data_IF_118837521808
#
_entry.id   IF_118837521808
#
_cell.length_a   1.000
_cell.length_b   1.000
_cell.length_c   1.000
_cell.angle_alpha   90.00
_cell.angle_beta   90.00
_cell.angle_gamma   90.00
#
_symmetry.space_group_name_H-M   'P 1'
#
loop_
_entity.id
_entity.type
_entity.pdbx_description
1 polymer ?
#
# COMPACT_ATOMS: atom_id res chain seq x y z
N UNK A 1 -3.57 25.57 -24.35
CA UNK A 1 -2.42 25.70 -24.11
C UNK A 1 -1.81 24.23 -22.99
N UNK A 2 -1.12 23.50 -22.78
CA UNK A 2 -1.26 22.65 -21.69
C UNK A 2 -0.42 23.66 -21.26
N UNK A 3 -0.78 23.95 -19.77
CA UNK A 3 -0.19 24.14 -18.65
C UNK A 3 1.00 23.91 -17.58
N UNK A 4 2.03 24.78 -18.09
CA UNK A 4 3.41 23.87 -16.74
C UNK A 4 3.57 22.78 -16.12
N UNK A 5 2.24 23.23 -15.12
CA UNK A 5 2.39 22.33 -13.74
C UNK A 5 1.54 20.53 -14.50
N UNK A 6 0.81 20.76 -15.70
CA UNK A 6 0.40 19.57 -16.31
C UNK A 6 1.63 18.98 -17.36
N UNK A 7 2.68 19.86 -17.74
CA UNK A 7 3.55 19.09 -18.84
C UNK A 7 4.61 18.39 -17.14
N UNK A 8 4.62 18.85 -16.37
CA UNK A 8 5.53 18.24 -15.34
C UNK A 8 4.69 17.18 -14.71
N UNK A 9 3.35 17.06 -14.52
CA UNK A 9 2.78 15.73 -14.04
C UNK A 9 3.10 14.96 -15.08
N UNK A 10 2.46 14.82 -16.29
CA UNK A 10 3.45 13.91 -17.69
C UNK A 10 4.50 13.18 -17.61
N UNK A 11 5.40 14.38 -17.48
CA UNK A 11 7.07 13.74 -16.99
C UNK A 11 6.83 12.62 -15.96
N UNK A 12 6.61 13.47 -14.88
CA UNK A 12 6.68 12.19 -13.63
C UNK A 12 5.89 11.24 -13.60
N UNK A 13 4.62 10.66 -13.94
CA UNK A 13 4.02 9.73 -14.85
C UNK A 13 4.63 8.87 -15.89
N UNK A 14 5.41 9.71 -17.16
CA UNK A 14 6.08 9.25 -17.37
C UNK A 14 7.39 8.24 -16.58
N UNK A 15 8.04 8.74 -15.70
CA UNK A 15 8.95 8.34 -15.13
C UNK A 15 8.73 6.99 -14.19
N UNK A 16 7.10 7.06 -13.67
CA UNK A 16 7.00 6.07 -13.35
C UNK A 16 6.77 4.59 -14.09
N UNK A 17 6.20 4.93 -14.71
CA UNK A 17 6.18 3.85 -16.13
C UNK A 17 7.35 3.41 -16.75
N UNK A 18 8.50 4.15 -16.75
CA UNK A 18 9.83 3.56 -16.99
C UNK A 18 10.35 2.88 -15.68
N UNK A 19 10.35 3.23 -14.81
CA UNK A 19 10.54 2.56 -13.21
C UNK A 19 9.92 1.16 -13.60
N UNK A 20 8.06 0.91 -13.38
CA UNK A 20 7.65 -0.24 -13.41
C UNK A 20 8.13 -1.02 -14.76
N UNK A 21 8.53 -0.89 -15.85
CA UNK A 21 8.71 -1.64 -17.02
C UNK A 21 9.91 -2.08 -17.12
N UNK A 22 10.70 -1.45 -16.42
CA UNK A 22 12.39 -1.55 -16.57
C UNK A 22 13.06 -1.80 -15.34
N UNK A 23 12.70 -1.75 -14.40
CA UNK A 23 13.05 -1.62 -12.52
C UNK A 23 14.64 -2.27 -12.43
N UNK A 24 15.15 -2.91 -13.27
CA UNK A 24 16.16 -3.08 -13.09
C UNK A 24 17.70 -2.37 -13.88
N UNK A 25 17.17 -1.21 -14.73
CA UNK A 25 17.83 -0.42 -15.27
C UNK A 25 18.45 0.59 -14.02
N UNK A 26 19.73 0.32 -14.52
CA UNK A 26 20.92 1.51 -13.49
C UNK A 26 20.51 2.68 -13.12
N UNK A 27 19.88 3.47 -13.92
CA UNK A 27 19.17 4.76 -13.37
C UNK A 27 18.18 4.25 -12.34
N UNK A 28 17.50 3.27 -12.13
CA UNK A 28 16.64 3.29 -10.98
C UNK A 28 16.87 2.43 -9.81
N UNK A 29 18.67 2.11 -9.66
CA UNK A 29 19.15 1.30 -8.33
C UNK A 29 19.05 2.06 -7.44
N UNK A 30 19.22 3.41 -7.19
CA UNK A 30 18.71 4.24 -6.36
C UNK A 30 17.25 4.68 -5.47
N UNK A 31 16.16 5.01 -6.30
CA UNK A 31 14.72 4.74 -6.28
C UNK A 31 14.62 3.75 -5.75
N UNK A 32 15.20 2.26 -5.90
CA UNK A 32 14.33 0.43 -6.12
C UNK A 32 14.94 0.52 -4.90
N UNK A 33 16.33 0.68 -3.86
CA UNK A 33 16.75 0.30 -2.73
C UNK A 33 15.53 1.13 -1.92
N UNK A 34 15.65 2.30 -2.08
CA UNK A 34 14.81 3.65 -1.36
C UNK A 34 13.08 2.77 -0.95
N UNK A 35 12.51 2.45 -2.17
CA UNK A 35 11.14 2.02 -1.89
C UNK A 35 11.52 0.40 -1.20
N UNK A 36 12.08 -0.33 -1.53
CA UNK A 36 12.32 -1.47 -1.19
C UNK A 36 12.04 -2.08 0.46
N UNK A 37 12.08 -0.62 0.95
CA UNK A 37 11.77 -0.53 2.46
C UNK A 37 10.10 -0.47 2.68
N UNK A 38 9.87 -0.17 1.93
CA UNK A 38 8.00 -0.12 2.22
C UNK A 38 7.21 -0.89 0.97
N UNK A 39 7.82 -2.47 0.52
CA UNK A 39 7.65 -3.37 -0.13
C UNK A 39 7.77 -3.01 -1.87
N UNK A 40 8.34 -2.20 -2.08
CA UNK A 40 8.66 -1.67 -3.79
C UNK A 40 7.53 -0.44 -3.86
N UNK A 41 7.96 -0.11 -4.87
CA UNK A 41 7.00 1.36 -5.50
C UNK A 41 5.79 0.95 -6.09
N UNK A 42 5.85 -0.25 -7.01
CA UNK A 42 4.53 -0.55 -7.71
C UNK A 42 3.56 -1.51 -6.32
N UNK A 43 3.94 -1.89 -5.49
CA UNK A 43 2.77 -2.28 -4.12
C UNK A 43 2.90 -1.06 -3.42
N UNK A 44 3.58 0.00 -3.05
CA UNK A 44 3.22 1.28 -2.72
C UNK A 44 2.36 2.19 -3.03
N UNK A 45 2.18 2.34 -4.46
CA UNK A 45 1.44 2.91 -5.51
C UNK A 45 -0.02 2.04 -5.31
N UNK A 46 -0.16 0.76 -4.52
CA UNK A 46 -1.54 0.24 -4.87
C UNK A 46 -2.21 0.63 -3.39
N UNK A 47 -1.33 1.02 -2.04
CA UNK A 47 -1.51 1.33 -0.77
C UNK A 47 -2.15 2.47 -1.34
N UNK A 48 -3.07 2.76 -0.13
CA UNK A 48 -4.21 4.18 0.48
C UNK A 48 -2.42 4.88 1.08
N UNK A 49 -1.76 5.22 0.94
CA UNK A 49 -0.68 5.90 1.31
C UNK A 49 -1.14 7.56 2.13
N UNK A 50 0.15 7.99 2.43
CA UNK A 50 0.17 9.44 3.07
C UNK A 50 1.72 9.35 2.65
N UNK A 51 1.95 10.49 2.02
CA UNK A 51 3.53 10.53 1.93
C UNK A 51 4.49 11.77 2.88
N UNK A 52 3.47 12.19 3.61
CA UNK A 52 4.33 12.57 4.78
C UNK A 52 4.49 11.51 5.95
N UNK A 53 3.88 10.08 6.08
CA UNK A 53 3.85 9.46 7.14
C UNK A 53 4.56 8.43 6.53
N UNK A 54 4.79 8.21 5.13
CA UNK A 54 6.13 7.04 4.66
C UNK A 54 7.21 6.84 5.65
N UNK A 55 7.28 5.37 6.18
CA UNK A 55 8.71 5.48 7.51
C UNK A 55 10.05 5.77 6.91
N UNK A 56 10.16 6.60 5.70
CA UNK A 56 11.40 6.53 4.27
C UNK A 56 11.57 7.88 4.25
N UNK A 57 12.78 7.93 3.94
CA UNK A 57 13.57 9.74 3.84
C UNK A 57 13.21 9.62 1.91
N UNK A 58 12.42 10.52 1.50
CA UNK A 58 12.23 10.62 0.05
C UNK A 58 12.65 12.08 -0.16
N UNK A 59 12.97 11.81 -1.28
CA UNK A 59 13.96 13.23 -2.11
C UNK A 59 12.46 14.23 -2.20
N UNK A 60 12.83 15.50 -2.89
CA UNK A 60 11.48 16.29 -3.56
C UNK A 60 11.15 15.67 -4.53
N UNK A 61 12.07 15.32 -5.77
CA UNK A 61 11.85 14.58 -6.94
C UNK A 61 10.56 13.41 -6.42
N UNK A 62 11.22 12.24 -5.59
CA UNK A 62 9.77 11.22 -5.29
C UNK A 62 9.04 11.98 -4.81
N UNK A 63 8.18 12.84 -3.90
CA UNK A 63 7.30 13.08 -2.99
C UNK A 63 6.46 13.78 -4.25
N UNK A 64 7.54 14.52 -5.15
CA UNK A 64 6.25 15.29 -6.46
C UNK A 64 5.57 13.98 -7.38
N UNK A 65 6.56 12.73 -7.77
CA UNK A 65 5.86 11.66 -7.82
C UNK A 65 5.02 11.04 -7.86
N UNK A 66 4.94 10.72 -6.09
CA UNK A 66 4.09 10.43 -5.58
C UNK A 66 2.85 11.55 -5.61
N UNK A 67 2.86 12.38 -5.53
CA UNK A 67 2.13 13.16 -5.33
C UNK A 67 1.12 13.23 -6.57
N UNK A 68 1.64 13.39 -7.78
CA UNK A 68 0.91 13.52 -8.86
C UNK A 68 0.61 12.19 -9.67
N UNK A 69 1.24 10.83 -9.19
CA UNK A 69 0.59 10.07 -9.08
C UNK A 69 -0.85 9.57 -8.40
N UNK A 70 -1.24 10.11 -6.90
CA UNK A 70 -2.41 10.10 -6.49
C UNK A 70 -3.44 11.36 -6.84
N UNK A 71 -2.96 12.16 -7.94
CA UNK A 71 -4.08 13.24 -8.64
C UNK A 71 -4.49 12.49 -9.99
N UNK A 72 -3.61 11.70 -10.74
CA UNK A 72 -4.55 10.96 -11.62
C UNK A 72 -5.29 9.64 -11.40
N UNK A 73 -4.27 8.79 -10.65
CA UNK A 73 -4.78 7.53 -10.14
C UNK A 73 -5.71 7.84 -8.97
N UNK A 74 -7.65 7.66 -10.32
CA UNK A 74 -8.41 6.84 -8.80
C UNK A 74 -8.38 5.91 -8.63
N UNK A 75 -8.18 5.89 -7.30
CA UNK A 75 -8.40 4.81 -6.61
C UNK A 75 -9.75 4.20 -6.35
N UNK A 76 -9.79 2.48 -6.49
CA UNK A 76 -11.20 2.51 -6.20
C UNK A 76 -11.30 2.11 -4.95
N UNK A 77 -11.42 2.85 -3.84
CA UNK A 77 -11.33 2.49 -2.51
C UNK A 77 -12.31 1.89 -1.92
N UNK A 78 -12.33 0.63 -1.60
CA UNK A 78 -12.87 -0.28 -1.35
C UNK A 78 -12.81 -0.68 0.41
N UNK A 79 -12.89 0.21 1.75
CA UNK A 79 -12.36 -0.30 2.46
C UNK A 79 -12.45 -1.37 3.03
N UNK A 80 -12.86 -2.81 2.59
CA UNK A 80 -12.79 -3.70 2.78
C UNK A 80 -11.12 -4.26 2.28
N UNK A 81 -10.07 -3.76 1.40
CA UNK A 81 -9.81 -3.93 1.35
C UNK A 81 -8.42 -3.17 0.98
N UNK A 82 -8.73 -2.10 2.45
CA UNK A 82 -7.77 -1.47 3.44
C UNK A 82 -6.48 -2.81 3.62
N UNK A 83 -5.20 -2.08 2.96
CA UNK A 83 -4.08 -2.56 3.18
C UNK A 83 -3.41 -2.56 4.31
N UNK A 84 -2.79 -3.19 5.26
CA UNK A 84 -2.53 -3.28 6.39
C UNK A 84 -0.89 -2.10 6.22
N UNK A 85 -0.34 -2.32 5.17
CA UNK A 85 1.11 -1.78 5.01
C UNK A 85 0.55 -0.47 4.24
N UNK A 86 1.28 0.69 4.70
CA UNK A 86 1.59 2.25 3.87
C UNK A 86 0.52 2.87 3.70
N UNK A 87 -0.22 2.66 4.76
CA UNK A 87 -2.21 2.86 5.18
C UNK A 87 -1.74 4.42 5.36
N UNK A 88 -2.78 5.43 5.18
CA UNK A 88 -2.54 6.84 5.74
C UNK A 88 -2.96 6.94 7.33
N UNK A 89 -4.07 5.79 7.54
CA UNK A 89 -4.82 5.70 8.54
C UNK A 89 -4.35 5.38 9.75
N UNK A 90 -3.54 3.42 9.37
CA UNK A 90 -2.47 3.14 10.06
C UNK A 90 -1.28 3.47 10.23
N UNK A 91 -1.50 3.83 11.47
CA UNK A 91 -0.08 4.50 11.75
C UNK A 91 0.74 4.31 13.48
N UNK A 92 1.81 3.63 13.55
CA UNK A 92 2.45 3.80 15.12
C UNK A 92 3.46 5.36 14.90
N UNK A 93 3.63 6.04 16.05
CA UNK A 93 4.37 7.54 15.74
C UNK A 93 4.12 7.78 14.94
N UNK A 94 3.01 8.19 14.57
CA UNK A 94 2.37 9.18 13.44
C UNK A 94 3.22 8.73 11.87
N UNK A 95 3.89 7.51 11.47
CA UNK A 95 4.13 7.01 10.48
C UNK A 95 3.43 5.27 10.33
N UNK A 96 3.36 5.51 9.03
CA UNK A 96 2.69 4.35 8.33
C UNK A 96 3.48 2.91 8.43
N UNK A 97 3.28 2.02 8.60
CA UNK A 97 3.72 0.91 8.53
C UNK A 97 4.29 0.04 7.46
N UNK A 98 5.41 -1.07 7.43
CA UNK A 98 5.58 -1.97 6.82
C UNK A 98 7.00 -3.09 7.20
N UNK A 99 6.27 -4.45 6.88
CA UNK A 99 7.24 -5.44 8.04
C UNK A 99 7.38 -6.45 6.99
N UNK A 100 8.76 -6.24 6.29
CA UNK A 100 8.79 -7.29 5.25
C UNK A 100 8.99 -8.51 5.34
N UNK A 101 9.14 -9.28 6.87
CA UNK A 101 8.88 -10.04 7.04
C UNK A 101 7.38 -10.94 6.83
N UNK A 102 6.63 -10.09 7.29
CA UNK A 102 4.88 -10.31 7.12
C UNK A 102 4.24 -10.34 5.57
N UNK A 103 4.45 -9.25 5.00
CA UNK A 103 4.43 -9.32 3.50
C UNK A 103 5.07 -10.37 2.43
N UNK A 104 6.42 -10.55 2.99
CA UNK A 104 6.79 -11.96 2.32
C UNK A 104 5.93 -13.50 2.29
N UNK A 105 5.11 -13.21 3.93
CA UNK A 105 4.25 -14.52 4.07
C UNK A 105 3.04 -14.11 3.05
N UNK A 106 2.53 -12.86 2.32
CA UNK A 106 1.44 -12.87 2.03
C UNK A 106 -0.12 -12.31 2.97
N UNK A 107 0.63 -11.47 4.31
CA UNK A 107 -0.09 -10.68 5.27
C UNK A 107 -0.06 -9.12 4.55
N UNK A 108 -1.56 -8.77 3.97
CA UNK A 108 -1.28 -7.22 2.83
C UNK A 108 -2.79 -6.82 2.93
N UNK A 109 -3.34 -7.00 4.01
CA UNK A 109 -4.67 -6.26 4.15
C UNK A 109 -4.90 -6.29 6.00
N UNK A 110 -5.91 -5.79 6.55
CA UNK A 110 -6.35 -5.58 7.33
C UNK A 110 -7.14 -7.04 7.82
N UNK A 111 -8.09 -7.55 6.64
CA UNK A 111 -8.30 -9.01 6.95
C UNK A 111 -7.86 -9.69 7.39
N UNK A 112 -6.67 -10.18 7.14
CA UNK A 112 -5.38 -10.75 6.85
C UNK A 112 -5.35 -11.47 8.73
N UNK A 113 -5.55 -10.22 9.51
CA UNK A 113 -5.75 -10.31 11.10
C UNK A 113 -6.72 -10.64 11.31
N UNK A 114 -7.78 -10.62 10.96
CA UNK A 114 -9.05 -11.36 11.44
C UNK A 114 -9.49 -12.58 11.26
N UNK A 115 -10.53 -12.91 12.24
CA UNK A 115 -11.47 -13.75 12.18
C UNK A 115 -12.59 -13.60 11.13
N UNK A 116 -13.17 -15.20 11.30
CA UNK A 116 -14.99 -14.99 10.37
C UNK A 116 -15.76 -13.67 10.94
N UNK A 117 -15.37 -13.50 11.95
CA UNK A 117 -16.58 -12.17 12.92
C UNK A 117 -15.80 -11.03 12.62
N UNK A 118 -14.65 -10.78 12.26
CA UNK A 118 -13.89 -9.43 12.21
C UNK A 118 -12.82 -9.56 13.28
N UNK A 119 -13.16 -9.91 14.25
CA UNK A 119 -12.11 -9.54 15.72
C UNK A 119 -10.45 -10.30 14.87
N UNK A 120 -9.76 -9.67 15.51
CA UNK A 120 -8.09 -9.69 15.63
C UNK A 120 -7.61 -11.43 15.87
N UNK A 121 -6.97 -11.94 15.53
CA UNK A 121 -6.86 -13.44 15.23
C UNK A 121 -6.18 -13.56 16.99
N UNK A 122 -6.20 -14.94 17.64
CA UNK A 122 -5.31 -14.91 18.56
C UNK A 122 -3.69 -14.71 18.17
N UNK A 123 -2.68 -14.71 19.07
CA UNK A 123 -1.37 -14.50 18.24
C UNK A 123 -0.61 -16.07 18.36
N UNK A 124 -1.51 -16.99 18.66
CA UNK A 124 -1.06 -18.47 18.65
C UNK A 124 -1.61 -18.55 17.17
N UNK A 125 -3.40 -18.48 17.24
CA UNK A 125 -4.03 -18.64 15.70
C UNK A 125 -2.72 -18.43 14.54
N UNK A 126 -2.70 -16.79 14.79
CA UNK A 126 -1.87 -15.32 13.94
C UNK A 126 -0.61 -16.56 12.94
N UNK A 127 -0.04 -16.85 14.13
CA UNK A 127 1.30 -17.63 14.23
C UNK A 127 1.51 -18.83 13.24
N UNK A 128 0.23 -19.56 13.78
CA UNK A 128 0.39 -20.74 13.07
C UNK A 128 -0.46 -20.87 11.61
N UNK A 129 -1.49 -19.99 11.15
CA UNK A 129 -1.68 -19.59 9.73
C UNK A 129 -1.07 -19.16 8.87
N UNK A 130 0.26 -18.29 9.25
CA UNK A 130 0.96 -17.69 8.21
C UNK A 130 2.22 -18.41 8.77
N UNK A 131 3.02 -19.54 9.21
CA UNK A 131 4.26 -20.08 10.08
C UNK A 131 5.10 -19.16 9.99
N UNK A 132 4.67 -17.89 11.09
CA UNK A 132 5.36 -16.65 11.73
C UNK A 132 5.62 -17.10 13.08
N UNK A 133 7.01 -16.47 13.20
CA UNK A 133 7.56 -16.37 15.29
C UNK A 133 7.37 -15.01 14.83
N UNK A 134 6.07 -14.43 15.54
CA UNK A 134 5.23 -13.02 16.57
C UNK A 134 5.15 -12.97 17.14
N UNK A 135 6.14 -12.29 18.30
CA UNK A 135 5.82 -11.48 19.81
C UNK A 135 4.75 -11.04 19.93
N UNK A 136 4.02 -11.36 21.10
CA UNK A 136 3.14 -10.58 21.64
C UNK A 136 3.41 -9.21 21.26
N UNK A 137 3.91 -9.10 21.73
CA UNK A 137 3.86 -7.57 21.61
C UNK A 137 4.23 -6.64 20.43
N UNK A 138 4.32 -6.95 19.68
CA UNK A 138 4.87 -7.27 18.03
C UNK A 138 3.68 -6.48 17.60
N UNK A 139 2.75 -8.02 17.48
CA UNK A 139 1.24 -8.21 17.03
C UNK A 139 0.42 -7.28 17.59
N UNK A 140 0.34 -7.24 19.18
CA UNK A 140 -0.79 -6.32 19.38
C UNK A 140 -0.04 -4.97 19.42
N UNK A 141 1.09 -4.45 18.93
CA UNK A 141 1.17 -2.98 18.55
C UNK A 141 1.11 -2.75 17.23
N UNK A 142 0.52 -3.64 16.06
CA UNK A 142 0.35 -3.60 14.92
C UNK A 142 -1.19 -3.55 15.07
N UNK A 143 -1.83 -4.85 15.65
CA UNK A 143 -3.57 -4.41 16.16
C UNK A 143 -3.99 -3.02 16.47
N UNK A 144 -3.17 -2.54 17.58
CA UNK A 144 -3.92 -1.16 18.03
C UNK A 144 -3.90 -0.05 16.91
N UNK A 145 -2.77 -0.52 15.88
CA UNK A 145 -2.61 0.59 15.03
C UNK A 145 -3.53 0.53 13.95
N UNK A 146 -4.61 -0.03 14.21
CA UNK A 146 -5.56 0.11 13.11
C UNK A 146 -6.95 0.68 14.14
N UNK A 147 -7.49 1.71 13.38
CA UNK A 147 -8.11 2.50 13.96
C UNK A 147 -9.51 1.70 13.94
N UNK A 148 -10.07 2.09 14.76
CA UNK A 148 -11.30 1.35 15.07
C UNK A 148 -12.62 1.61 14.22
N UNK A 149 -13.16 3.01 13.60
CA UNK A 149 -13.70 2.93 12.78
C UNK A 149 -13.53 1.65 11.24
N UNK A 150 -12.27 1.87 11.28
CA UNK A 150 -12.30 1.22 9.46
C UNK A 150 -12.15 -0.48 9.99
N UNK A 151 -12.01 -0.82 11.32
CA UNK A 151 -12.23 -2.01 11.79
C UNK A 151 -13.62 -2.49 11.60
N UNK A 152 -14.35 -1.32 12.23
CA UNK A 152 -15.82 -1.72 12.19
C UNK A 152 -16.70 -1.82 10.80
N UNK A 153 -15.98 -0.84 9.56
CA UNK A 153 -16.25 -0.66 8.85
C UNK A 153 -16.16 -2.16 7.86
N UNK A 154 -14.98 -2.75 8.21
CA UNK A 154 -14.82 -3.97 7.78
C UNK A 154 -15.47 -5.24 8.00
N UNK A 155 -15.35 -5.35 9.46
CA UNK A 155 -16.51 -6.43 10.19
C UNK A 155 -17.77 -6.32 9.26
N UNK A 156 -18.72 -4.97 9.45
CA UNK A 156 -20.16 -5.08 8.70
C UNK A 156 -19.79 -5.88 7.50
N UNK A 157 -19.01 -5.24 6.87
CA UNK A 157 -18.84 -6.23 5.01
C UNK A 157 -18.74 -7.32 5.07
N UNK A 158 -17.86 -7.78 6.04
CA UNK A 158 -17.21 -9.47 6.13
C UNK A 158 -18.87 -10.09 6.50
N UNK A 159 -19.45 -9.51 7.11
CA UNK A 159 -20.89 -9.90 7.62
C UNK A 159 -21.91 -10.28 6.72
N UNK A 160 -21.95 -9.30 5.10
CA UNK A 160 -23.06 -9.23 4.76
C UNK A 160 -22.59 -9.12 3.28
N UNK A 161 -21.36 -9.05 3.01
CA UNK A 161 -20.77 -9.07 1.68
C UNK A 161 -19.51 -9.94 1.45
N UNK A 162 -19.84 -11.03 0.42
CA UNK A 162 -18.77 -11.77 -0.13
C UNK A 162 -18.08 -11.51 -1.54
N UNK A 163 -17.53 -10.64 -1.18
CA UNK A 163 -16.25 -9.96 -2.12
C UNK A 163 -14.71 -10.85 -2.15
N UNK A 164 -14.42 -11.08 -2.75
CA UNK A 164 -12.86 -11.43 -2.82
C UNK A 164 -12.07 -9.99 -2.98
N UNK A 165 -10.93 -9.60 -1.84
CA UNK A 165 -10.10 -8.83 -1.28
C UNK A 165 -9.10 -9.11 -2.48
N UNK A 166 -8.86 -7.65 -3.51
CA UNK A 166 -7.20 -8.06 -4.28
C UNK A 166 -6.75 -6.68 -4.05
N UNK A 167 -5.33 -6.69 -4.32
CA UNK A 167 -5.07 -5.23 -4.74
C UNK A 167 -5.43 -4.80 -5.89
N UNK A 168 -5.64 -3.29 -5.86
CA UNK A 168 -5.85 -2.46 -6.98
C UNK A 168 -4.77 -2.83 -8.18
N UNK A 169 -5.86 -2.97 -9.60
CA UNK A 169 -4.67 -3.21 -11.18
C UNK A 169 -4.26 -1.31 -10.75
N UNK A 170 -2.88 -1.39 -11.21
CA UNK A 170 -2.34 -0.03 -11.65
C UNK A 170 -2.89 0.41 -12.48
N UNK A 171 -4.04 1.17 -13.04
CA UNK A 171 -4.74 1.60 -14.29
C UNK A 171 -4.65 2.96 -14.21
N UNK A 172 -5.00 3.68 -15.60
CA UNK A 172 -5.22 5.27 -15.57
C UNK A 172 -6.49 5.12 -16.78
N UNK A 173 -7.78 6.09 -16.21
CA UNK A 173 -8.41 5.89 -16.72
C UNK A 173 -9.21 4.68 -17.55
N UNK A 174 -9.15 3.93 -17.22
CA UNK A 174 -9.16 2.16 -17.59
C UNK A 174 -8.19 1.29 -18.23
N UNK A 175 -6.98 2.12 -18.49
CA UNK A 175 -5.96 1.55 -19.28
C UNK A 175 -5.03 1.37 -18.40
N UNK A 176 -4.61 -0.05 -18.18
CA UNK A 176 -3.17 -0.32 -17.53
C UNK A 176 -1.83 0.40 -17.75
N UNK A 177 -1.27 0.70 -16.80
CA UNK A 177 -0.39 1.37 -16.53
C UNK A 177 1.29 1.03 -17.07
N UNK A 178 0.77 -0.21 -17.64
CA UNK A 178 2.12 -0.97 -18.10
C UNK A 178 1.57 -1.35 -19.56
N UNK A 179 0.32 -1.06 -20.05
CA UNK A 179 0.18 -1.43 -21.88
C UNK A 179 0.43 0.23 -22.49
N UNK A 180 1.33 -0.31 -23.89
CA UNK A 180 2.05 0.29 -24.59
C UNK A 180 0.97 1.61 -24.97
N UNK A 181 -0.38 1.59 -24.98
CA UNK A 181 -1.43 2.98 -25.27
C UNK A 181 -1.61 3.67 -24.38
N UNK A 182 -1.05 3.58 -23.07
CA UNK A 182 -0.66 4.36 -21.76
C UNK A 182 0.01 5.66 -21.94
#
# INVERSE_FOLDING_TARGET
TIDFPSLVGVFKINWLKAYLLKPDSLCFHIPRNIFKKVGGLEFLLKCDFDILRLPIKLSEYHKQILFYWKMVFNHNFTPHGSTLWNNRTITINRKSLFIDKWYEKGIIFVTDLLDSKGQCLEIKAFNGKYNIQCSLREYNKICKAIPLPLLHFIQNHLMYAQSQISLPFLQLKQIPLMHKKC
#
